data_IF_798440679811
#
_entry.id   IF_798440679811
#
_cell.length_a   1.000
_cell.length_b   1.000
_cell.length_c   1.000
_cell.angle_alpha   90.00
_cell.angle_beta   90.00
_cell.angle_gamma   90.00
#
_symmetry.space_group_name_H-M   'P 1'
#
loop_
_entity.id
_entity.type
_entity.pdbx_description
1 polymer ?
#
# COMPACT_ATOMS: atom_id res chain seq x y z
N UNK A 1 15.84 11.42 14.97
CA UNK A 1 14.98 11.12 14.59
C UNK A 1 13.82 9.86 15.36
N UNK A 2 12.90 10.32 15.40
CA UNK A 2 11.27 10.55 16.29
C UNK A 2 11.89 8.28 16.42
N UNK A 3 11.17 8.04 17.38
CA UNK A 3 11.30 6.28 17.48
C UNK A 3 10.50 6.01 17.23
N UNK A 4 9.17 6.47 16.94
CA UNK A 4 7.72 6.34 16.08
C UNK A 4 8.03 6.44 14.53
N UNK A 5 8.97 7.07 14.00
CA UNK A 5 9.52 6.38 12.65
C UNK A 5 9.89 5.61 12.39
N UNK A 6 10.81 4.81 13.84
CA UNK A 6 11.72 3.45 13.45
C UNK A 6 11.02 2.08 14.27
N UNK A 7 10.01 2.44 14.71
CA UNK A 7 9.13 1.42 14.91
C UNK A 7 8.62 0.65 14.28
N UNK A 8 8.68 -0.63 13.67
CA UNK A 8 7.86 -1.94 13.21
C UNK A 8 6.82 -1.75 13.53
N UNK A 9 6.00 -1.82 12.45
CA UNK A 9 4.49 -1.87 12.66
C UNK A 9 3.80 -2.87 12.09
N UNK A 10 2.70 -3.44 12.84
CA UNK A 10 2.20 -4.63 12.28
C UNK A 10 0.97 -3.85 11.18
N UNK A 11 0.32 -4.19 9.57
CA UNK A 11 -0.40 -3.98 9.32
C UNK A 11 -1.45 -3.80 9.75
N UNK A 12 -2.32 -2.94 9.14
CA UNK A 12 -3.65 -3.05 9.78
C UNK A 12 -4.43 -4.00 9.74
N UNK A 13 -5.52 -4.06 9.89
CA UNK A 13 -6.65 -5.18 9.38
C UNK A 13 -7.22 -4.82 8.31
N UNK A 14 -7.72 -3.83 8.34
CA UNK A 14 -8.34 -3.15 6.77
C UNK A 14 -7.82 -2.69 5.98
N UNK A 15 -7.92 -2.87 4.44
CA UNK A 15 -7.16 -2.09 3.36
C UNK A 15 -8.15 0.03 3.55
N UNK A 16 -7.10 0.57 3.43
CA UNK A 16 -7.17 2.28 3.98
C UNK A 16 -8.19 2.77 2.99
N UNK A 17 -8.41 2.17 1.97
CA UNK A 17 -8.68 2.27 0.67
C UNK A 17 -10.39 1.82 0.42
N UNK A 18 -10.80 0.38 0.79
CA UNK A 18 -11.77 0.40 0.48
C UNK A 18 -12.47 -0.75 1.67
N UNK A 19 -11.66 -0.70 2.60
CA UNK A 19 -11.80 -1.08 3.99
C UNK A 19 -12.68 -2.64 3.82
N UNK A 20 -11.59 -3.06 3.64
CA UNK A 20 -11.96 -4.72 3.44
C UNK A 20 -10.74 -5.33 4.39
N UNK A 21 -11.09 -6.46 4.80
CA UNK A 21 -9.80 -7.62 5.42
C UNK A 21 -9.02 -7.91 4.03
N UNK A 22 -8.02 -8.36 4.03
CA UNK A 22 -7.29 -8.96 3.37
C UNK A 22 -8.01 -10.31 2.80
N UNK A 23 -8.46 -11.01 3.75
CA UNK A 23 -9.33 -12.75 3.33
C UNK A 23 -10.40 -12.41 2.85
N UNK A 24 -10.49 -11.32 2.44
CA UNK A 24 -11.92 -10.94 1.95
C UNK A 24 -11.93 -10.42 0.45
N UNK A 25 -10.19 -10.06 -0.09
CA UNK A 25 -9.83 -9.51 -0.88
C UNK A 25 -8.71 -10.77 -1.88
N UNK A 26 -8.09 -11.26 -0.91
CA UNK A 26 -7.14 -12.25 -1.25
C UNK A 26 -5.65 -10.74 -1.49
N UNK A 27 -4.71 -12.07 -2.12
CA UNK A 27 -3.79 -11.30 -2.38
C UNK A 27 -2.70 -10.65 -1.22
N UNK A 28 -1.97 -9.62 -1.41
CA UNK A 28 -1.25 -9.01 -1.13
C UNK A 28 -1.46 -7.35 -0.06
N UNK A 29 -0.86 -7.28 1.00
CA UNK A 29 -1.50 -5.73 1.47
C UNK A 29 -0.21 -4.84 0.56
N UNK A 30 -0.59 -3.84 0.33
CA UNK A 30 0.51 -2.99 -0.41
C UNK A 30 0.67 -1.70 -0.05
N UNK A 31 2.21 -1.42 0.60
CA UNK A 31 2.35 -0.30 1.32
C UNK A 31 2.70 1.19 0.04
N UNK A 32 3.38 0.71 -0.82
CA UNK A 32 4.00 1.87 -2.08
C UNK A 32 4.06 1.25 -3.59
N UNK A 33 3.80 1.92 -4.72
CA UNK A 33 4.04 1.69 -5.56
C UNK A 33 4.33 2.97 -6.70
N UNK A 34 4.77 3.02 -7.89
CA UNK A 34 5.29 4.04 -8.43
C UNK A 34 4.10 5.43 -8.61
N UNK A 35 2.97 5.12 -8.49
CA UNK A 35 1.76 5.81 -8.48
C UNK A 35 0.96 6.07 -7.16
N UNK A 36 0.83 5.11 -6.20
CA UNK A 36 0.09 5.53 -5.28
C UNK A 36 0.99 4.86 -4.03
N UNK A 37 1.04 5.45 -3.15
CA UNK A 37 1.84 4.80 -1.81
C UNK A 37 1.08 5.63 -0.45
N UNK A 38 1.63 5.09 0.98
CA UNK A 38 0.92 5.63 2.12
C UNK A 38 2.46 5.07 3.01
N UNK A 39 3.10 6.32 3.43
CA UNK A 39 4.09 6.28 4.47
C UNK A 39 4.24 7.31 5.51
N UNK A 40 5.28 7.03 6.34
CA UNK A 40 5.85 8.36 7.75
C UNK A 40 6.43 8.79 7.11
N UNK A 41 6.44 10.24 7.43
CA UNK A 41 8.01 11.24 7.19
C UNK A 41 8.13 12.14 8.04
N UNK A 42 9.45 12.82 8.37
CA UNK A 42 9.54 13.35 8.99
C UNK A 42 9.66 15.13 8.16
N UNK A 43 9.67 15.21 7.63
CA UNK A 43 9.34 15.90 6.34
C UNK A 43 8.68 16.21 5.83
N UNK A 44 7.86 17.73 5.01
CA UNK A 44 7.70 18.17 4.13
C UNK A 44 8.02 18.55 2.81
N UNK A 45 8.36 17.26 2.30
CA UNK A 45 9.33 17.31 1.15
C UNK A 45 8.33 18.46 -0.30
N UNK A 46 8.73 19.87 -0.38
CA UNK A 46 8.22 20.86 -1.60
C UNK A 46 9.06 20.45 -3.17
N UNK A 47 9.64 20.05 -3.34
CA UNK A 47 11.19 20.03 -3.52
C UNK A 47 10.89 18.52 -5.07
N UNK A 48 10.42 18.75 -6.04
CA UNK A 48 11.16 18.56 -7.87
C UNK A 48 11.45 17.28 -7.57
N UNK A 49 10.55 15.86 -7.38
CA UNK A 49 10.93 14.70 -7.90
C UNK A 49 10.29 15.03 -9.27
N UNK A 50 10.77 14.26 -10.31
CA UNK A 50 9.66 13.93 -11.85
C UNK A 50 8.55 13.19 -11.57
N UNK A 51 8.46 12.64 -10.40
CA UNK A 51 7.18 11.83 -9.96
C UNK A 51 6.04 12.65 -9.74
N UNK A 52 6.07 13.73 -9.06
CA UNK A 52 5.38 14.54 -8.34
C UNK A 52 4.28 15.71 -9.53
N UNK A 53 4.81 15.65 -10.66
CA UNK A 53 3.93 16.14 -11.84
C UNK A 53 2.18 15.81 -12.04
N UNK A 54 2.23 14.03 -11.99
CA UNK A 54 0.98 13.73 -11.97
C UNK A 54 0.72 12.93 -10.75
N UNK A 55 1.61 12.89 -9.71
CA UNK A 55 0.67 12.48 -8.84
C UNK A 55 1.76 13.03 -7.21
N UNK A 56 1.25 14.39 -7.06
CA UNK A 56 1.49 15.09 -6.33
C UNK A 56 1.43 14.77 -4.56
N UNK A 57 2.69 14.45 -4.07
CA UNK A 57 2.54 13.97 -2.38
C UNK A 57 1.87 14.58 -1.73
N UNK A 58 0.89 14.30 -0.77
CA UNK A 58 0.45 14.98 0.34
C UNK A 58 0.65 14.81 1.83
N UNK A 59 1.05 15.61 2.56
CA UNK A 59 1.13 15.78 3.94
C UNK A 59 0.13 16.04 4.96
N UNK A 60 0.26 14.88 5.92
CA UNK A 60 -0.78 15.39 7.02
C UNK A 60 -0.56 14.92 8.15
N UNK A 61 0.21 16.32 9.29
CA UNK A 61 0.20 16.18 10.18
C UNK A 61 -0.37 15.37 11.06
N UNK A 62 0.18 14.26 12.13
CA UNK A 62 -0.15 13.17 12.72
C UNK A 62 -0.51 13.88 14.25
N UNK A 63 1.10 14.82 14.93
CA UNK A 63 1.19 15.21 16.29
C UNK A 63 1.14 16.75 15.75
N UNK A 64 0.66 17.16 17.28
CA UNK A 64 0.86 18.69 17.20
C UNK A 64 2.29 19.09 17.34
N UNK A 65 3.04 18.48 18.14
CA UNK A 65 4.35 18.83 18.96
C UNK A 65 5.63 17.59 17.84
N UNK A 66 4.94 17.14 17.04
CA UNK A 66 5.94 16.47 16.53
C UNK A 66 5.93 16.42 15.13
N UNK A 67 7.15 16.64 14.05
CA UNK A 67 7.62 16.69 13.08
C UNK A 67 7.02 15.09 12.28
N UNK A 68 5.74 14.75 12.37
CA UNK A 68 5.93 13.22 12.01
C UNK A 68 4.23 13.60 10.74
N UNK A 69 4.32 13.21 9.92
CA UNK A 69 3.33 13.44 8.91
C UNK A 69 3.38 11.96 8.43
N UNK A 70 2.03 11.96 8.34
CA UNK A 70 1.40 10.74 7.21
C UNK A 70 1.57 11.31 6.08
N UNK A 71 2.27 10.84 4.97
CA UNK A 71 2.80 11.03 3.62
C UNK A 71 1.64 10.19 2.69
N UNK A 72 1.14 10.83 2.00
CA UNK A 72 0.22 10.05 0.81
C UNK A 72 0.32 10.84 -1.03
N UNK A 73 0.79 9.87 -1.48
CA UNK A 73 0.62 9.39 -3.42
C UNK A 73 -0.40 9.25 -3.76
N UNK A 74 -0.45 9.43 -4.92
CA UNK A 74 -1.32 8.69 -5.85
C UNK A 74 -2.77 9.53 -6.27
N UNK A 75 -3.99 8.85 -6.81
CA UNK A 75 -5.42 9.55 -6.98
C UNK A 75 -6.00 10.12 -6.42
N UNK A 76 -6.79 11.17 -5.84
CA UNK A 76 -7.69 11.81 -5.25
C UNK A 76 -8.88 10.99 -4.70
N UNK A 77 -9.27 10.53 -5.95
CA UNK A 77 -10.34 9.53 -5.99
C UNK A 77 -10.04 8.16 -5.08
N UNK A 78 -9.11 7.95 -4.88
CA UNK A 78 -8.56 6.56 -4.15
C UNK A 78 -8.50 7.03 -2.76
N UNK A 79 -7.45 7.94 -2.52
CA UNK A 79 -7.61 8.42 -0.89
C UNK A 79 -8.02 9.87 -1.22
N UNK A 80 -9.22 9.13 -0.92
CA UNK A 80 -10.18 10.03 -0.56
C UNK A 80 -10.22 10.65 1.47
N UNK A 81 -10.84 11.43 1.35
CA UNK A 81 -10.63 11.86 3.32
C UNK A 81 -11.25 11.30 3.79
N UNK A 82 -11.99 9.86 3.96
CA UNK A 82 -12.05 8.71 4.67
C UNK A 82 -11.08 7.79 4.50
N UNK A 83 -10.37 7.53 2.91
CA UNK A 83 -9.14 7.05 3.31
C UNK A 83 -8.08 7.47 3.90
N UNK A 84 -8.24 8.66 3.94
CA UNK A 84 -6.74 9.45 4.55
C UNK A 84 -7.17 9.19 6.14
N UNK A 85 -8.32 9.49 6.41
CA UNK A 85 -8.68 9.94 8.18
C UNK A 85 -8.64 8.14 8.98
N UNK A 86 -8.88 7.29 7.91
CA UNK A 86 -8.59 5.76 8.20
C UNK A 86 -7.08 5.47 8.29
N UNK A 87 -6.29 6.56 7.41
CA UNK A 87 -4.60 6.00 7.29
C UNK A 87 -4.11 6.66 8.41
N UNK A 88 -4.53 7.68 9.05
CA UNK A 88 -4.29 8.59 10.35
C UNK A 88 -4.58 7.59 11.32
N UNK A 89 -5.45 7.12 11.75
CA UNK A 89 -6.44 6.03 12.65
C UNK A 89 -5.06 4.94 12.72
N UNK A 90 -4.98 4.53 11.62
CA UNK A 90 -4.22 2.99 11.53
C UNK A 90 -2.89 3.21 12.14
N UNK A 91 -2.03 4.57 11.81
CA UNK A 91 -0.79 5.01 12.26
C UNK A 91 -1.03 5.31 13.75
N UNK A 92 -1.73 5.86 14.04
CA UNK A 92 -1.69 6.65 15.33
C UNK A 92 -2.10 5.32 16.35
N UNK A 93 -2.96 4.50 15.98
CA UNK A 93 -2.82 3.01 16.69
C UNK A 93 -1.39 2.32 16.66
N UNK A 94 -0.76 2.68 16.20
CA UNK A 94 0.18 2.05 15.80
C UNK A 94 1.04 0.83 14.80
N UNK A 95 -0.17 0.84 13.61
CA UNK A 95 -0.23 0.07 12.58
C UNK A 95 0.16 0.31 11.89
N UNK A 96 0.85 0.03 10.31
CA UNK A 96 1.21 0.71 9.18
C UNK A 96 -0.48 -0.24 8.58
N UNK A 97 -0.61 1.40 7.53
CA UNK A 97 -1.95 1.68 6.73
C UNK A 97 -1.33 0.78 5.86
N UNK A 98 -2.10 -0.24 5.33
CA UNK A 98 -1.66 -1.08 3.99
C UNK A 98 -3.21 -0.54 2.65
N UNK A 99 -3.04 -0.71 1.14
CA UNK A 99 -3.90 -0.59 0.07
C UNK A 99 -4.41 -2.20 -0.69
N UNK A 100 -5.08 -2.52 -0.77
CA UNK A 100 -5.12 -4.17 -1.14
C UNK A 100 -4.52 -3.75 -2.59
N UNK A 101 -4.38 -5.04 -3.71
CA UNK A 101 -4.08 -5.03 -4.91
C UNK A 101 -5.31 -4.69 -5.84
N UNK A 102 -6.29 -4.89 -5.37
CA UNK A 102 -7.27 -4.55 -6.69
C UNK A 102 -7.50 -2.96 -6.15
N UNK A 103 -7.43 -1.63 -5.28
CA UNK A 103 -7.31 -1.14 -5.23
C UNK A 103 -6.05 -0.42 -5.76
N UNK A 104 -5.05 -1.23 -5.52
CA UNK A 104 -3.79 -0.72 -6.29
C UNK A 104 -3.55 -1.41 -7.80
N UNK A 105 -4.78 -1.58 -8.46
CA UNK A 105 -5.13 -2.35 -9.65
C UNK A 105 -3.47 -3.00 -10.10
N UNK A 106 -3.30 -4.12 -9.19
CA UNK A 106 -2.37 -5.21 -9.06
C UNK A 106 -3.14 -6.16 -9.34
N UNK A 107 -4.11 -6.01 -10.05
CA UNK A 107 -5.29 -7.36 -10.69
C UNK A 107 -4.99 -8.44 -11.52
N UNK A 108 -5.94 -9.09 -11.83
CA UNK A 108 -5.51 -10.01 -13.26
C UNK A 108 -6.69 -9.06 -14.45
N UNK A 109 -5.92 -8.98 -15.32
CA UNK A 109 -6.65 -8.38 -16.50
C UNK A 109 -7.96 -9.24 -17.07
N UNK A 110 -8.40 -10.47 -16.46
CA UNK A 110 -9.56 -11.08 -16.98
C UNK A 110 -10.48 -11.06 -16.35
N UNK A 111 -10.31 -11.37 -14.72
CA UNK A 111 -11.51 -11.66 -13.57
C UNK A 111 -11.83 -10.35 -12.82
N UNK A 112 -10.23 -9.69 -13.08
CA UNK A 112 -9.94 -8.39 -11.55
C UNK A 112 -9.48 -8.98 -10.27
N UNK A 113 -9.34 -9.96 -10.34
CA UNK A 113 -8.94 -11.27 -8.73
C UNK A 113 -7.23 -10.16 -8.57
N UNK A 114 -7.23 -10.62 -7.54
CA UNK A 114 -5.43 -9.89 -7.48
C UNK A 114 -4.68 -11.69 -8.36
N UNK A 115 -3.35 -10.60 -8.78
CA UNK A 115 -2.46 -11.57 -9.14
C UNK A 115 -1.63 -11.70 -8.38
N UNK A 116 -0.83 -13.31 -8.13
CA UNK A 116 -0.06 -13.93 -7.23
C UNK A 116 1.24 -12.99 -7.41
N UNK A 117 2.04 -12.30 -8.10
CA UNK A 117 2.92 -11.62 -7.74
C UNK A 117 3.14 -9.89 -8.33
N UNK A 118 2.82 -8.83 -7.48
CA UNK A 118 1.89 -7.53 -7.37
C UNK A 118 3.61 -6.72 -7.79
N UNK A 119 4.33 -6.67 -8.80
CA UNK A 119 5.56 -6.16 -9.55
C UNK A 119 5.16 -4.93 -9.43
N UNK A 120 6.50 -4.52 -9.00
CA UNK A 120 6.48 -2.68 -9.14
C UNK A 120 5.66 -2.08 -7.90
N UNK A 121 5.69 -3.01 -6.61
CA UNK A 121 4.92 -2.59 -5.06
C UNK A 121 5.55 -3.05 -4.27
N UNK A 122 5.67 -2.16 -3.23
CA UNK A 122 6.24 -2.87 -1.74
C UNK A 122 5.12 -2.91 -1.23
N UNK A 123 5.24 -4.28 -0.39
CA UNK A 123 4.32 -5.04 0.44
C UNK A 123 4.89 -5.37 1.67
N UNK A 124 4.09 -5.86 2.46
CA UNK A 124 3.94 -5.65 3.96
C UNK A 124 3.45 -7.15 4.48
N UNK A 125 4.14 -7.70 4.65
CA UNK A 125 3.53 -9.01 5.33
C UNK A 125 3.26 -8.99 6.81
N UNK A 126 2.29 -9.95 7.62
CA UNK A 126 1.70 -10.13 8.55
C UNK A 126 2.89 -9.87 9.99
N UNK A 127 3.77 -10.08 9.70
CA UNK A 127 5.04 -9.26 10.48
C UNK A 127 5.44 -8.53 10.63
N UNK A 128 5.07 -7.68 9.79
CA UNK A 128 5.29 -6.11 9.84
C UNK A 128 6.76 -5.46 9.36
N UNK A 129 7.37 -7.06 8.57
CA UNK A 129 8.41 -7.01 7.42
C UNK A 129 7.61 -6.74 5.99
N UNK A 130 8.84 -5.56 5.18
CA UNK A 130 8.01 -4.93 3.70
C UNK A 130 9.04 -5.58 2.90
N UNK A 131 8.66 -5.56 2.00
CA UNK A 131 10.26 -6.21 0.59
C UNK A 131 9.55 -5.53 -0.91
N UNK A 132 10.26 -4.76 -1.22
CA UNK A 132 9.68 -4.49 -2.69
C UNK A 132 9.79 -5.56 -3.45
N UNK A 133 8.63 -5.73 -4.49
CA UNK A 133 8.68 -6.70 -5.87
C UNK A 133 9.26 -6.04 -6.94
N UNK A 134 10.26 -6.56 -7.32
CA UNK A 134 10.74 -5.95 -8.22
C UNK A 134 9.75 -6.41 -9.66
N UNK A 135 10.33 -5.42 -10.85
CA UNK A 135 9.22 -5.93 -11.99
C UNK A 135 10.38 -7.10 -13.20
N UNK A 136 9.88 -8.01 -13.14
CA UNK A 136 10.46 -9.29 -14.08
C UNK A 136 9.40 -9.71 -15.42
N UNK A 137 9.93 -9.99 -16.22
CA UNK A 137 9.35 -10.46 -17.60
C UNK A 137 8.44 -11.32 -17.19
N UNK A 138 7.74 -11.80 -16.51
CA UNK A 138 7.28 -13.23 -16.49
C UNK A 138 5.89 -13.25 -16.20
N UNK A 139 4.54 -13.91 -16.77
CA UNK A 139 3.31 -13.28 -15.74
C UNK A 139 2.78 -14.24 -14.89
N UNK A 140 2.59 -13.17 -13.76
CA UNK A 140 2.72 -13.25 -12.54
C UNK A 140 1.10 -14.64 -12.04
N UNK A 141 0.19 -14.96 -13.28
CA UNK A 141 -0.62 -14.89 -12.77
C UNK A 141 -1.86 -14.78 -11.95
N UNK A 142 -2.72 -15.53 -11.93
CA UNK A 142 -4.12 -14.92 -10.96
C UNK A 142 -4.17 -16.07 -9.49
N UNK A 143 -4.62 -15.76 -8.83
CA UNK A 143 -5.07 -16.17 -7.56
C UNK A 143 -6.26 -16.90 -7.72
N UNK A 144 -7.34 -16.40 -8.31
CA UNK A 144 -8.25 -17.08 -8.39
C UNK A 144 -8.74 -19.10 -9.66
N UNK A 145 -9.08 -19.44 -8.79
CA UNK A 145 -8.77 -20.88 -9.30
C UNK A 145 -9.65 -21.01 -10.32
N UNK A 146 -10.97 -20.10 -10.51
CA UNK A 146 -11.91 -20.75 -11.59
C UNK A 146 -11.78 -19.55 -12.66
N UNK A 147 -10.10 -18.33 -12.74
CA UNK A 147 -9.84 -17.74 -13.84
C UNK A 147 -8.83 -18.92 -14.95
N UNK A 148 -9.24 -18.52 -16.09
CA UNK A 148 -8.28 -19.36 -17.14
C UNK A 148 -6.28 -18.76 -16.63
N UNK A 149 -6.50 -17.66 -16.28
CA UNK A 149 -4.66 -17.35 -15.92
C UNK A 149 -4.24 -17.56 -14.76
N UNK A 150 -5.43 -18.45 -14.01
CA UNK A 150 -4.83 -19.25 -12.63
C UNK A 150 -3.71 -19.87 -12.45
N UNK A 151 -3.10 -19.32 -11.37
CA UNK A 151 -1.59 -20.23 -11.50
C UNK A 151 -1.69 -20.45 -10.02
N UNK A 152 -0.95 -21.69 -9.37
CA UNK A 152 0.08 -21.57 -8.47
C UNK A 152 0.91 -21.25 -7.87
N UNK A 153 0.93 -20.23 -7.24
CA UNK A 153 2.69 -19.65 -7.10
C UNK A 153 3.16 -20.36 -5.92
N UNK A 154 4.54 -20.69 -6.15
CA UNK A 154 4.98 -21.19 -4.43
C UNK A 154 5.05 -20.27 -3.63
N UNK A 155 4.05 -20.29 -2.37
CA UNK A 155 4.20 -19.51 -1.38
C UNK A 155 5.22 -19.49 -0.60
N UNK A 156 6.52 -18.54 -0.74
CA UNK A 156 7.55 -18.08 0.15
C UNK A 156 6.17 -17.60 1.14
N UNK A 157 6.55 -18.21 1.93
CA UNK A 157 5.65 -18.24 4.00
C UNK A 157 6.76 -17.29 4.10
#
# INVERSE_FOLDING_TARGET
>A
MSTFLLQKKLPAENCAICDKPLDDIGGGRLISQKFRGVALSSKTDKANSRFTKHNPKRYFKLFENENIYLELWGEKNKWTDEAIERAKADYLDGNQPWFCQVCGERKCSKCGSPINYPMGSDVICSSGCSSHIPVFPFDPGCINKACKKFKVFPSNQ
#
